data_IF_876292880426
#
_entry.id   IF_876292880426
#
_cell.length_a   1.000
_cell.length_b   1.000
_cell.length_c   1.000
_cell.angle_alpha   90.00
_cell.angle_beta   90.00
_cell.angle_gamma   90.00
#
_symmetry.space_group_name_H-M   'P 1'
#
loop_
_entity.id
_entity.type
_entity.pdbx_description
1 polymer ?
#
# COMPACT_ATOMS: atom_id res chain seq x y z
N UNK A 1 -19.48 -27.01 -75.04
CA UNK A 1 -19.37 -25.68 -75.02
C UNK A 1 -19.21 -24.87 -73.65
N UNK A 2 -18.39 -24.07 -73.41
CA UNK A 2 -18.01 -22.34 -72.96
C UNK A 2 -17.76 -23.06 -71.25
N UNK A 3 -16.99 -23.08 -70.98
CA UNK A 3 -15.70 -21.97 -70.64
C UNK A 3 -15.51 -21.22 -69.84
N UNK A 4 -14.90 -20.49 -68.79
CA UNK A 4 -14.51 -19.15 -67.83
C UNK A 4 -15.50 -18.13 -67.35
N UNK A 5 -15.61 -17.67 -66.56
CA UNK A 5 -14.28 -16.84 -65.38
C UNK A 5 -14.28 -16.88 -64.44
N UNK A 6 -12.87 -16.45 -63.90
CA UNK A 6 -12.86 -16.40 -62.60
C UNK A 6 -13.40 -15.12 -62.03
N UNK A 7 -13.05 -14.66 -60.81
CA UNK A 7 -13.15 -13.56 -60.22
C UNK A 7 -12.33 -13.57 -58.90
N UNK A 8 -10.91 -13.64 -58.59
CA UNK A 8 -10.73 -13.52 -57.01
C UNK A 8 -10.29 -11.67 -56.72
N UNK A 9 -11.06 -11.97 -55.58
CA UNK A 9 -10.84 -10.91 -54.62
C UNK A 9 -9.69 -10.76 -53.78
N UNK A 10 -8.58 -10.08 -54.21
CA UNK A 10 -7.39 -10.23 -52.82
C UNK A 10 -8.33 -9.09 -51.97
N UNK A 11 -8.51 -9.42 -51.03
CA UNK A 11 -8.44 -8.63 -50.13
C UNK A 11 -7.06 -7.90 -49.41
N UNK A 12 -6.82 -6.92 -49.27
CA UNK A 12 -5.40 -6.74 -48.71
C UNK A 12 -5.10 -6.25 -47.28
N UNK A 13 -4.55 -7.56 -46.44
CA UNK A 13 -4.83 -6.98 -45.77
C UNK A 13 -3.38 -6.00 -44.70
N UNK A 14 -3.93 -4.72 -44.83
CA UNK A 14 -2.85 -3.58 -44.20
C UNK A 14 -2.43 -3.91 -42.61
N UNK A 15 -1.99 -4.88 -42.44
CA UNK A 15 -1.52 -4.79 -40.62
C UNK A 15 -0.78 -3.72 -40.43
N UNK A 16 -1.32 -2.86 -39.57
CA UNK A 16 -0.95 -2.06 -38.70
C UNK A 16 0.01 -2.42 -37.35
N UNK A 17 1.22 -3.00 -37.39
CA UNK A 17 1.98 -3.38 -36.05
C UNK A 17 1.95 -2.39 -35.82
N UNK A 18 1.18 -1.99 -34.61
CA UNK A 18 1.59 -1.01 -33.14
C UNK A 18 2.54 -1.22 -32.60
N UNK A 19 3.69 -1.09 -32.47
CA UNK A 19 4.93 -1.20 -31.49
C UNK A 19 4.57 -0.43 -30.30
N UNK A 20 4.13 -1.55 -29.46
CA UNK A 20 4.17 -1.34 -27.81
C UNK A 20 5.03 -0.54 -27.33
N UNK A 21 5.78 0.72 -27.58
CA UNK A 21 6.59 1.21 -26.09
C UNK A 21 6.41 0.13 -24.62
N UNK A 22 6.93 -0.52 -24.53
CA UNK A 22 6.94 -1.02 -23.00
C UNK A 22 8.38 -0.23 -22.44
N UNK A 23 7.77 0.44 -21.54
CA UNK A 23 8.43 1.43 -20.41
C UNK A 23 9.18 0.30 -19.58
N UNK A 24 10.49 0.74 -19.20
CA UNK A 24 10.64 -0.02 -18.26
C UNK A 24 9.96 -0.32 -16.86
N UNK A 25 9.79 -1.35 -16.63
CA UNK A 25 8.47 -1.78 -15.58
C UNK A 25 9.67 -1.95 -14.14
N UNK A 26 9.27 -1.11 -13.52
CA UNK A 26 9.81 -1.09 -12.09
C UNK A 26 9.21 -2.21 -11.58
N UNK A 27 9.81 -3.30 -11.21
CA UNK A 27 9.15 -4.71 -10.73
C UNK A 27 8.97 -4.42 -9.28
N UNK A 28 7.79 -4.73 -9.57
CA UNK A 28 7.14 -4.53 -8.16
C UNK A 28 7.56 -5.44 -6.85
N UNK A 29 7.36 -4.69 -5.78
CA UNK A 29 8.00 -6.10 -4.33
C UNK A 29 7.34 -7.30 -4.84
N UNK A 30 8.35 -7.98 -4.09
CA UNK A 30 7.76 -9.11 -4.13
C UNK A 30 8.44 -10.16 -3.00
N UNK A 31 7.26 -11.41 -2.70
CA UNK A 31 7.75 -11.87 -1.17
C UNK A 31 8.96 -12.21 -1.20
N UNK A 32 9.61 -11.87 -0.07
CA UNK A 32 10.73 -12.89 0.24
C UNK A 32 10.93 -13.62 1.68
N UNK A 33 12.14 -14.40 1.90
CA UNK A 33 12.50 -14.40 3.29
C UNK A 33 13.61 -13.80 4.06
N UNK A 34 12.75 -12.59 5.00
CA UNK A 34 13.86 -11.76 5.80
C UNK A 34 14.15 -11.63 6.90
N UNK A 35 15.24 -11.00 6.99
CA UNK A 35 15.11 -10.82 8.61
C UNK A 35 16.34 -9.62 8.55
N UNK A 36 15.85 -8.77 9.83
CA UNK A 36 16.64 -7.70 10.32
C UNK A 36 16.41 -7.73 11.86
N UNK A 37 18.09 -7.79 12.25
CA UNK A 37 18.67 -8.00 13.12
C UNK A 37 19.25 -6.39 13.33
N UNK A 38 19.37 -5.64 15.06
CA UNK A 38 19.52 -4.54 15.09
C UNK A 38 20.28 -4.38 16.30
N UNK A 39 21.23 -4.15 16.75
CA UNK A 39 21.42 -4.01 18.25
C UNK A 39 21.14 -5.63 18.56
N UNK A 40 21.28 -6.90 18.30
CA UNK A 40 20.74 -8.02 18.84
C UNK A 40 19.44 -8.60 19.01
N UNK A 41 18.66 -7.56 19.09
CA UNK A 41 17.16 -7.73 18.21
C UNK A 41 16.48 -7.67 17.34
N UNK A 42 15.71 -9.02 17.01
CA UNK A 42 15.19 -8.83 15.93
C UNK A 42 13.66 -8.32 15.59
N UNK A 43 13.96 -7.51 14.34
CA UNK A 43 12.57 -6.30 14.13
C UNK A 43 11.79 -7.12 12.57
N UNK A 44 12.05 -7.88 12.03
CA UNK A 44 11.92 -8.41 10.80
C UNK A 44 12.12 -9.68 11.03
N UNK A 45 11.49 -11.20 10.37
CA UNK A 45 11.76 -12.05 10.47
C UNK A 45 10.45 -12.95 9.67
N UNK A 46 10.55 -14.05 8.74
CA UNK A 46 9.84 -14.51 8.47
C UNK A 46 9.49 -13.38 6.50
N UNK A 47 8.15 -14.08 5.80
CA UNK A 47 7.93 -13.24 5.07
C UNK A 47 7.79 -11.95 4.79
N UNK A 48 8.83 -10.95 4.25
CA UNK A 48 8.50 -9.82 4.08
C UNK A 48 8.17 -9.52 2.64
N UNK A 49 7.76 -8.04 2.29
CA UNK A 49 8.39 -7.27 0.70
C UNK A 49 9.66 -6.91 1.02
N UNK A 50 10.59 -7.83 -0.19
CA UNK A 50 11.06 -7.09 -0.75
C UNK A 50 11.12 -6.38 -2.22
N UNK A 51 12.02 -5.27 -2.52
CA UNK A 51 12.00 -4.45 -3.75
C UNK A 51 13.67 -4.15 -3.55
N UNK A 52 13.73 -4.22 -5.57
CA UNK A 52 15.21 -4.21 -5.88
C UNK A 52 15.53 -3.43 -6.53
N UNK A 53 16.14 -2.20 -6.43
CA UNK A 53 16.80 -1.05 -7.75
C UNK A 53 17.92 -2.19 -8.45
N UNK A 54 17.77 -1.10 -9.70
CA UNK A 54 18.63 -2.09 -10.21
C UNK A 54 20.49 -1.92 -10.60
N UNK A 55 20.68 -1.11 -9.54
CA UNK A 55 21.82 -1.13 -9.42
C UNK A 55 22.20 -2.13 -7.78
N UNK A 56 21.22 -2.87 -7.50
CA UNK A 56 21.68 -3.60 -6.16
C UNK A 56 21.43 -3.34 -5.16
N UNK A 57 20.73 -2.32 -4.87
CA UNK A 57 20.05 -1.61 -3.64
C UNK A 57 18.68 -1.95 -3.33
N UNK A 58 18.61 -2.11 -2.45
CA UNK A 58 17.19 -2.81 -2.20
C UNK A 58 16.20 -2.22 -0.83
N UNK A 59 15.05 -2.25 -0.47
CA UNK A 59 14.28 -1.83 0.14
C UNK A 59 13.80 -3.55 0.95
N UNK A 60 13.40 -3.93 2.17
CA UNK A 60 12.82 -4.71 3.13
C UNK A 60 11.66 -4.32 3.86
N UNK A 61 10.76 -4.54 3.85
CA UNK A 61 9.38 -4.29 4.75
C UNK A 61 8.85 -5.32 5.18
N UNK A 62 8.24 -5.38 6.65
CA UNK A 62 7.88 -6.65 7.05
C UNK A 62 7.05 -5.99 8.69
N UNK A 63 6.09 -6.26 9.10
CA UNK A 63 5.04 -5.64 10.01
C UNK A 63 5.36 -4.12 10.25
N UNK A 64 5.45 -3.33 10.83
CA UNK A 64 5.99 -1.82 10.93
C UNK A 64 7.36 -1.30 10.76
N UNK A 65 8.33 -2.49 10.33
CA UNK A 65 9.35 -2.02 9.79
C UNK A 65 9.71 -2.22 8.43
N UNK A 66 10.90 -1.53 7.89
CA UNK A 66 11.78 -1.58 7.02
C UNK A 66 12.68 -0.73 6.94
N UNK A 67 13.64 -1.32 6.38
CA UNK A 67 15.36 -0.75 6.26
C UNK A 67 15.36 -0.83 4.87
N UNK A 68 16.40 0.12 3.87
CA UNK A 68 17.19 0.61 3.10
C UNK A 68 18.41 -0.03 2.93
N UNK A 69 18.86 -0.72 2.16
CA UNK A 69 20.40 -1.27 1.47
C UNK A 69 20.72 -0.61 0.63
N UNK A 70 22.11 0.30 0.57
CA UNK A 70 22.13 1.39 -0.76
C UNK A 70 23.73 0.73 -0.87
N UNK A 71 23.84 -0.15 -2.24
CA UNK A 71 24.88 -0.81 -2.77
C UNK A 71 25.97 0.46 -3.45
N UNK A 72 26.81 0.71 -2.42
CA UNK A 72 28.15 1.47 -2.53
C UNK A 72 29.29 0.66 -3.10
N UNK A 73 29.12 -0.30 -3.90
CA UNK A 73 30.31 -0.81 -4.57
C UNK A 73 30.34 -2.50 -4.05
N UNK A 74 31.45 -3.13 -4.73
CA UNK A 74 31.42 -4.41 -4.64
C UNK A 74 31.67 -5.38 -3.10
N UNK A 75 30.33 -5.66 -3.30
CA UNK A 75 30.24 -6.91 -1.72
C UNK A 75 30.44 -5.38 -0.56
N UNK A 76 29.43 -3.77 -0.76
CA UNK A 76 29.81 -2.55 0.35
C UNK A 76 28.93 -2.11 0.05
N UNK A 77 27.74 -1.72 0.97
CA UNK A 77 26.58 -0.74 1.44
C UNK A 77 26.40 -0.33 2.39
N UNK A 78 25.87 0.64 2.07
CA UNK A 78 25.13 1.58 3.59
C UNK A 78 23.58 1.08 3.96
N UNK A 79 23.42 1.35 4.89
CA UNK A 79 22.00 1.32 5.44
C UNK A 79 21.19 1.97 6.29
N UNK A 80 19.82 2.23 6.04
CA UNK A 80 19.32 3.34 6.98
C UNK A 80 17.95 2.26 7.51
N UNK A 81 17.15 2.44 8.42
CA UNK A 81 15.85 1.76 8.58
C UNK A 81 14.75 2.81 9.71
N UNK A 82 13.84 2.54 10.05
CA UNK A 82 13.25 3.79 10.56
C UNK A 82 12.89 3.76 11.92
N UNK A 83 13.35 2.82 12.22
CA UNK A 83 13.71 2.71 13.98
C UNK A 83 12.43 3.02 15.18
N UNK A 84 11.79 3.55 14.56
CA UNK A 84 10.26 3.62 15.08
C UNK A 84 9.19 3.22 14.04
N UNK A 85 8.59 2.06 14.93
CA UNK A 85 7.70 1.60 14.24
C UNK A 85 6.30 2.78 13.54
N UNK A 86 6.32 3.85 13.93
CA UNK A 86 5.48 5.12 13.65
C UNK A 86 6.09 5.80 12.46
N UNK A 87 7.60 5.22 12.25
CA UNK A 87 8.23 6.77 10.92
C UNK A 87 7.48 6.19 9.66
N UNK A 88 7.59 6.88 9.01
CA UNK A 88 7.30 7.00 7.49
C UNK A 88 9.04 7.37 7.05
N UNK A 89 10.39 7.07 7.54
CA UNK A 89 11.06 7.60 7.00
C UNK A 89 12.34 6.27 7.44
N UNK A 90 12.85 6.14 6.67
CA UNK A 90 14.68 4.85 6.91
C UNK A 90 15.21 6.19 7.33
N UNK A 91 14.94 6.96 8.49
CA UNK A 91 16.58 8.21 8.72
C UNK A 91 17.45 7.66 9.86
N UNK A 92 17.25 6.52 10.51
CA UNK A 92 18.09 6.00 11.36
C UNK A 92 19.21 5.33 10.53
N UNK A 93 20.42 5.63 10.72
CA UNK A 93 21.46 4.82 9.28
C UNK A 93 22.21 3.81 10.71
N UNK A 94 22.34 2.79 9.81
CA UNK A 94 22.63 1.16 10.14
C UNK A 94 24.88 1.12 10.01
N UNK A 95 24.90 2.34 9.51
CA UNK A 95 26.40 2.41 9.00
C UNK A 95 26.70 1.83 7.86
N UNK A 96 28.45 1.49 7.24
CA UNK A 96 28.69 0.64 6.16
C UNK A 96 28.48 -1.29 6.78
N UNK A 97 28.08 -2.00 5.72
CA UNK A 97 28.08 -3.40 5.58
C UNK A 97 28.54 -4.21 4.72
N UNK A 98 28.81 -5.16 4.83
CA UNK A 98 29.56 -5.76 3.77
C UNK A 98 28.54 -6.86 3.36
N UNK A 99 28.77 -8.13 2.43
CA UNK A 99 28.08 -8.65 1.53
C UNK A 99 28.34 -10.24 2.54
N UNK A 100 27.46 -10.73 2.69
CA UNK A 100 27.95 -12.41 3.57
C UNK A 100 26.93 -13.28 3.46
N UNK A 101 26.81 -13.84 2.09
CA UNK A 101 25.97 -14.23 1.01
C UNK A 101 24.31 -13.44 0.58
N UNK A 102 23.83 -14.06 1.24
CA UNK A 102 22.76 -13.82 1.04
C UNK A 102 21.80 -12.31 1.64
N UNK A 103 23.15 -11.97 2.82
CA UNK A 103 23.04 -10.98 3.75
C UNK A 103 24.01 -10.12 3.62
N UNK A 104 23.89 -8.49 4.20
CA UNK A 104 24.51 -7.63 4.45
C UNK A 104 24.32 -7.37 5.81
N UNK A 105 25.83 -7.34 6.35
CA UNK A 105 26.25 -7.75 7.96
C UNK A 105 27.21 -6.28 8.03
N UNK A 106 26.92 -6.05 8.92
CA UNK A 106 27.95 -4.08 9.93
C UNK A 106 27.91 -5.09 11.57
N UNK A 107 27.88 -3.59 11.72
CA UNK A 107 28.29 -3.70 13.49
C UNK A 107 27.12 -3.81 14.07
N UNK A 108 26.64 -4.94 14.54
CA UNK A 108 25.63 -5.16 15.41
C UNK A 108 24.22 -5.07 14.52
N UNK A 109 24.13 -4.79 13.04
CA UNK A 109 23.04 -5.14 12.34
C UNK A 109 23.69 -6.39 11.18
N UNK A 110 22.26 -7.10 10.77
CA UNK A 110 22.13 -8.05 9.91
C UNK A 110 20.72 -7.96 9.38
N UNK A 111 21.27 -7.84 8.20
CA UNK A 111 19.55 -7.27 7.08
C UNK A 111 19.62 -8.40 5.85
N UNK A 112 19.10 -9.99 5.70
CA UNK A 112 18.80 -10.91 4.85
C UNK A 112 17.52 -10.74 4.33
N UNK A 113 17.88 -10.89 2.97
CA UNK A 113 16.67 -11.29 1.94
C UNK A 113 16.74 -12.55 0.95
N UNK A 114 16.25 -13.35 1.23
CA UNK A 114 16.74 -15.04 0.49
C UNK A 114 15.00 -15.31 -0.20
N UNK A 115 15.30 -16.43 -1.35
CA UNK A 115 14.21 -16.62 -2.00
C UNK A 115 12.98 -17.64 -1.37
N UNK A 116 12.04 -17.30 -1.41
CA UNK A 116 11.28 -18.18 -0.86
C UNK A 116 11.50 -19.41 -1.29
N UNK A 117 10.70 -20.64 -0.87
CA UNK A 117 10.61 -21.92 -1.48
C UNK A 117 8.93 -21.92 -2.34
N UNK A 118 8.88 -22.97 -3.01
CA UNK A 118 8.18 -22.44 -4.34
C UNK A 118 6.53 -23.06 -4.10
N UNK A 119 6.52 -23.14 -2.42
CA UNK A 119 5.27 -23.90 -2.04
C UNK A 119 5.26 -21.63 -1.06
N UNK A 120 6.30 -21.87 -0.50
CA UNK A 120 6.06 -20.72 0.09
C UNK A 120 5.71 -19.35 -0.47
N UNK A 121 6.07 -18.96 -1.29
CA UNK A 121 5.96 -18.08 -2.33
C UNK A 121 4.95 -18.01 -3.09
N UNK A 122 3.85 -19.08 -3.54
CA UNK A 122 2.69 -19.24 -3.39
C UNK A 122 1.92 -19.10 -2.76
N UNK A 123 1.97 -19.51 -1.26
CA UNK A 123 1.25 -18.91 -0.11
C UNK A 123 1.02 -17.37 0.27
N UNK A 124 2.16 -17.26 -0.03
CA UNK A 124 2.51 -15.49 0.37
C UNK A 124 1.77 -14.88 -0.95
N UNK A 125 1.99 -15.42 -2.52
CA UNK A 125 0.72 -15.03 -3.39
C UNK A 125 -0.43 -14.81 -2.99
N UNK A 126 -1.23 -15.91 -2.71
CA UNK A 126 -2.45 -16.56 -2.50
C UNK A 126 -2.77 -15.24 -1.38
N UNK A 127 -1.99 -14.92 -0.48
CA UNK A 127 -2.30 -14.15 0.71
C UNK A 127 -2.53 -12.71 0.23
N UNK A 128 -1.37 -12.77 -0.95
CA UNK A 128 -1.91 -10.74 -1.15
C UNK A 128 -3.30 -10.03 -1.53
N UNK A 129 -3.49 -9.09 -0.27
CA UNK A 129 -5.01 -8.23 -1.20
C UNK A 129 -4.58 -8.06 -2.65
N UNK A 130 -5.51 -8.46 -3.37
CA UNK A 130 -6.03 -7.80 -4.64
C UNK A 130 -6.57 -6.17 -4.91
N UNK A 131 -6.51 -5.62 -3.87
CA UNK A 131 -7.35 -4.41 -3.78
C UNK A 131 -6.66 -3.52 -4.24
N UNK A 132 -6.90 -2.19 -3.89
CA UNK A 132 -6.03 -0.85 -4.00
C UNK A 132 -6.07 -0.36 -2.54
N UNK A 133 -4.94 0.24 -2.40
CA UNK A 133 -4.72 1.54 -1.27
C UNK A 133 -5.58 2.49 -1.49
N UNK A 134 -6.01 3.23 -0.28
CA UNK A 134 -6.31 4.61 -0.06
C UNK A 134 -5.32 5.03 0.72
N UNK A 135 -4.86 6.68 -0.17
CA UNK A 135 -4.11 7.50 0.17
C UNK A 135 -4.11 8.68 0.41
N UNK A 136 -4.25 10.09 1.57
CA UNK A 136 -4.64 10.82 1.56
C UNK A 136 -3.78 11.60 0.20
N UNK A 137 -4.49 12.73 -0.43
CA UNK A 137 -3.92 13.91 -1.56
C UNK A 137 -3.58 15.03 -0.07
N UNK A 138 -2.96 14.50 0.71
CA UNK A 138 -2.46 15.55 1.46
C UNK A 138 -0.87 15.73 1.92
N UNK A 139 -0.47 16.79 1.59
CA UNK A 139 0.94 17.58 2.11
C UNK A 139 1.54 17.03 2.86
N UNK A 140 3.20 16.48 3.48
CA UNK A 140 3.32 15.58 4.20
C UNK A 140 2.88 14.18 4.72
N UNK A 141 1.79 13.63 4.13
CA UNK A 141 1.34 12.19 4.38
C UNK A 141 0.69 11.95 3.06
N UNK A 142 1.59 12.08 2.22
CA UNK A 142 1.31 11.21 0.72
C UNK A 142 1.98 9.87 0.38
N UNK A 143 2.79 9.57 1.56
CA UNK A 143 3.03 8.20 1.51
C UNK A 143 2.73 7.43 3.07
N UNK A 144 1.40 7.89 3.19
CA UNK A 144 0.73 7.31 4.19
C UNK A 144 -0.08 6.50 3.82
N UNK A 145 -1.14 5.53 3.94
CA UNK A 145 -2.46 5.34 3.46
C UNK A 145 -3.16 4.72 4.53
N UNK A 146 -4.14 4.61 4.65
CA UNK A 146 -5.71 4.23 5.65
C UNK A 146 -5.39 2.80 5.33
N UNK A 147 -5.91 2.43 6.74
CA UNK A 147 -5.56 1.04 7.52
C UNK A 147 -5.75 0.85 8.59
N UNK A 148 -6.46 -0.76 8.92
CA UNK A 148 -6.73 -0.96 10.36
C UNK A 148 -5.67 -0.93 11.49
N UNK A 149 -6.03 0.04 12.37
CA UNK A 149 -5.06 0.21 13.69
C UNK A 149 -4.61 -0.98 13.52
N UNK A 150 -2.83 -0.76 13.77
CA UNK A 150 -2.70 -2.14 14.72
C UNK A 150 -2.79 -3.70 13.44
N UNK A 151 -2.68 -3.49 12.32
CA UNK A 151 -3.07 -4.30 11.04
C UNK A 151 -4.29 -5.02 11.90
N UNK A 152 -5.09 -5.11 12.62
CA UNK A 152 -6.23 -5.92 12.86
C UNK A 152 -7.88 -5.39 12.15
N UNK A 153 -7.76 -6.04 11.31
CA UNK A 153 -8.95 -6.45 10.12
C UNK A 153 -10.24 -7.29 10.91
N UNK A 154 -10.78 -6.62 12.45
CA UNK A 154 -11.09 -6.88 13.03
C UNK A 154 -13.05 -5.88 13.69
N UNK A 155 -14.30 -6.31 13.64
CA UNK A 155 -14.99 -5.50 14.28
C UNK A 155 -14.57 -4.82 15.66
N UNK A 156 -15.00 -3.31 15.19
CA UNK A 156 -14.89 -2.19 16.84
C UNK A 156 -13.39 -1.67 16.57
N UNK A 157 -12.38 -2.04 15.25
CA UNK A 157 -11.02 -1.28 15.24
C UNK A 157 -11.47 -0.42 14.27
N UNK A 158 -10.77 0.71 14.72
CA UNK A 158 -10.37 2.34 14.36
C UNK A 158 -9.76 1.78 13.24
N UNK A 159 -10.10 2.82 12.10
CA UNK A 159 -9.43 3.33 10.61
C UNK A 159 -8.19 4.48 10.89
N UNK A 160 -7.04 4.32 10.76
CA UNK A 160 -6.12 4.95 10.45
C UNK A 160 -4.90 5.74 9.70
N UNK A 161 -4.53 7.06 9.75
CA UNK A 161 -3.24 7.18 8.72
C UNK A 161 -2.05 6.30 8.89
N UNK A 162 -1.71 5.72 8.63
CA UNK A 162 -0.09 4.97 8.62
C UNK A 162 0.68 4.72 7.71
N UNK A 163 2.14 4.68 7.97
CA UNK A 163 2.61 3.93 7.19
C UNK A 163 2.42 3.11 6.04
N UNK A 164 2.66 3.44 5.11
CA UNK A 164 2.19 2.22 3.54
C UNK A 164 2.68 0.88 3.93
N UNK A 165 2.11 -0.11 4.09
CA UNK A 165 3.13 -1.75 4.12
C UNK A 165 2.01 -2.22 3.13
N UNK A 166 3.09 -1.73 1.93
CA UNK A 166 2.81 -2.33 0.71
C UNK A 166 3.37 -4.34 0.35
N UNK A 167 2.23 -5.05 0.65
CA UNK A 167 1.38 -4.97 -0.59
C UNK A 167 -0.50 -5.06 0.49
N UNK A 168 0.18 -5.36 1.89
CA UNK A 168 -0.95 -5.93 3.73
C UNK A 168 -2.03 -4.78 2.94
N UNK A 169 -1.41 -3.59 2.90
CA UNK A 169 -2.96 -2.87 2.72
C UNK A 169 -3.31 -2.61 1.79
N UNK A 170 -3.25 -3.41 0.46
CA UNK A 170 -4.47 -3.08 -0.97
C UNK A 170 -5.45 -4.04 -0.57
N UNK A 171 -6.31 -3.49 0.51
CA UNK A 171 -7.10 -4.42 0.91
C UNK A 171 -8.71 -3.53 0.43
N UNK A 172 -8.81 -2.44 -0.05
CA UNK A 172 -10.11 -1.74 -0.66
C UNK A 172 -10.59 -1.93 -1.74
N UNK A 173 -11.61 -2.39 -2.12
CA UNK A 173 -12.30 -2.97 -3.44
C UNK A 173 -13.60 -2.07 -3.51
N UNK A 174 -13.45 -1.31 -4.24
CA UNK A 174 -14.49 -0.49 -5.25
C UNK A 174 -15.37 -1.43 -6.19
N UNK A 175 -16.47 -1.91 -5.96
CA UNK A 175 -17.94 -2.54 -5.80
C UNK A 175 -19.16 -1.95 -5.85
N UNK A 176 -19.75 -2.04 -6.77
CA UNK A 176 -21.31 -1.66 -7.15
C UNK A 176 -21.52 -0.46 -6.25
N UNK A 177 -20.84 0.84 -6.22
CA UNK A 177 -21.22 1.67 -5.84
C UNK A 177 -20.61 1.86 -3.98
N UNK A 178 -19.64 0.76 -3.58
CA UNK A 178 -19.92 0.49 -2.44
C UNK A 178 -18.00 0.40 -2.13
N UNK A 179 -17.82 0.86 -1.14
CA UNK A 179 -16.31 0.53 -0.95
C UNK A 179 -16.40 -0.66 0.19
N UNK A 180 -15.83 -2.03 -0.29
CA UNK A 180 -15.87 -2.78 0.40
C UNK A 180 -14.04 -3.68 0.64
N UNK A 181 -14.09 -4.65 1.63
CA UNK A 181 -12.69 -5.03 2.08
C UNK A 181 -12.30 -6.36 1.33
N UNK A 182 -11.81 -6.71 0.29
CA UNK A 182 -10.96 -7.75 0.07
C UNK A 182 -9.98 -8.74 0.94
N UNK A 183 -10.35 -9.65 1.10
CA UNK A 183 -10.00 -10.81 2.34
C UNK A 183 -11.05 -10.60 3.26
N UNK A 184 -11.78 -9.28 3.33
CA UNK A 184 -12.50 -9.57 4.44
C UNK A 184 -14.18 -9.17 4.34
N UNK A 185 -14.88 -10.22 3.65
CA UNK A 185 -16.16 -10.14 2.88
C UNK A 185 -17.06 -9.68 3.77
N UNK A 186 -17.37 -9.54 5.31
CA UNK A 186 -17.99 -9.17 6.74
C UNK A 186 -17.48 -8.04 7.41
N UNK A 187 -16.46 -7.53 7.14
CA UNK A 187 -16.17 -6.68 7.32
C UNK A 187 -16.47 -5.13 6.68
N UNK A 188 -17.30 -3.81 7.08
CA UNK A 188 -17.42 -2.83 5.97
C UNK A 188 -16.76 -1.61 7.15
N UNK A 189 -16.79 -0.57 6.78
CA UNK A 189 -16.27 0.94 7.21
C UNK A 189 -17.54 1.26 7.64
N UNK A 190 -17.96 1.80 8.77
CA UNK A 190 -18.85 3.07 9.29
C UNK A 190 -18.24 4.04 10.48
N UNK A 191 -18.76 4.74 10.95
CA UNK A 191 -18.46 6.01 11.74
C UNK A 191 -19.39 6.12 12.89
N UNK A 192 -18.35 5.40 14.00
CA UNK A 192 -18.88 5.49 15.24
C UNK A 192 -18.82 7.17 15.95
N UNK A 193 -19.95 7.31 16.58
CA UNK A 193 -19.54 8.32 17.48
C UNK A 193 -19.06 8.51 18.49
N UNK A 194 -18.45 9.53 19.01
CA UNK A 194 -17.26 8.92 19.85
C UNK A 194 -18.57 9.63 21.22
N UNK A 195 -18.22 9.05 22.44
CA UNK A 195 -19.21 8.95 23.61
C UNK A 195 -19.38 10.57 23.94
N UNK A 196 -18.46 11.81 23.73
CA UNK A 196 -19.08 13.00 24.41
C UNK A 196 -19.24 13.65 23.63
N UNK A 197 -19.86 13.30 22.37
CA UNK A 197 -20.01 13.99 21.34
C UNK A 197 -19.04 15.08 20.48
N UNK A 198 -17.72 14.26 20.49
CA UNK A 198 -16.56 14.26 19.79
C UNK A 198 -16.66 14.06 18.04
N UNK A 199 -16.12 14.12 16.95
CA UNK A 199 -16.14 14.05 15.55
C UNK A 199 -16.35 12.00 15.83
N UNK A 200 -17.14 11.09 14.74
CA UNK A 200 -16.99 10.18 14.53
C UNK A 200 -15.87 9.51 14.57
N UNK A 201 -15.78 8.17 15.22
CA UNK A 201 -14.37 7.71 13.96
C UNK A 201 -14.83 6.62 12.96
N UNK A 202 -13.79 6.90 12.03
CA UNK A 202 -14.09 5.35 11.02
C UNK A 202 -13.49 4.26 11.97
N UNK A 203 -14.44 3.45 11.17
CA UNK A 203 -14.02 2.10 12.27
C UNK A 203 -14.72 0.92 11.63
N UNK A 204 -14.37 -0.03 11.57
CA UNK A 204 -14.37 -1.67 10.70
C UNK A 204 -15.43 -2.32 12.06
N UNK A 205 -16.37 -2.87 11.07
CA UNK A 205 -17.92 -2.98 11.34
C UNK A 205 -18.15 -4.29 11.00
N UNK A 206 -19.04 -5.11 11.24
CA UNK A 206 -19.71 -6.11 10.67
C UNK A 206 -20.77 -5.37 9.79
N UNK A 207 -20.81 -5.90 8.49
CA UNK A 207 -21.69 -5.15 7.83
C UNK A 207 -23.26 -5.37 7.65
N UNK A 208 -23.60 -6.29 8.22
CA UNK A 208 -25.00 -6.36 8.38
C UNK A 208 -25.22 -5.07 10.20
N UNK A 209 -24.17 -4.54 10.16
CA UNK A 209 -24.19 -3.83 11.55
C UNK A 209 -24.03 -2.20 11.20
N UNK A 210 -23.36 -1.79 9.81
CA UNK A 210 -22.92 -0.75 9.32
C UNK A 210 -24.35 0.14 8.67
N UNK A 211 -24.08 1.25 8.91
CA UNK A 211 -25.15 2.36 8.70
C UNK A 211 -24.88 3.06 7.38
N UNK A 212 -23.64 3.42 7.19
CA UNK A 212 -23.04 4.23 6.19
C UNK A 212 -22.01 3.36 4.80
N UNK A 213 -22.75 4.38 3.51
CA UNK A 213 -22.20 3.56 2.22
C UNK A 213 -21.43 4.68 1.40
N UNK A 214 -20.10 3.91 2.14
CA UNK A 214 -19.02 5.47 1.35
C UNK A 214 -18.71 4.89 -0.22
N UNK A 215 -18.67 5.93 -1.03
CA UNK A 215 -18.49 6.49 -2.52
C UNK A 215 -17.25 7.45 -2.31
N UNK A 216 -16.33 7.06 -3.85
CA UNK A 216 -15.62 8.16 -4.62
C UNK A 216 -15.68 8.15 -6.02
N UNK A 217 -15.41 9.10 -6.15
CA UNK A 217 -14.66 9.35 -7.70
C UNK A 217 -13.14 9.30 -7.87
N UNK A 218 -12.67 9.40 -7.40
CA UNK A 218 -11.25 9.34 -6.85
C UNK A 218 -10.85 8.00 -7.85
N UNK A 219 -9.58 8.48 -8.54
CA UNK A 219 -9.04 7.23 -9.07
C UNK A 219 -7.31 7.27 -9.09
N UNK A 220 -6.50 7.08 -9.69
CA UNK A 220 -5.01 6.83 -9.07
C UNK A 220 -4.92 8.13 -9.74
N UNK A 221 -4.92 8.80 -10.13
CA UNK A 221 -4.23 9.88 -11.08
C UNK A 221 -5.22 11.12 -10.40
N UNK A 222 -6.52 11.39 -9.94
CA UNK A 222 -7.49 12.13 -9.54
C UNK A 222 -7.88 12.25 -8.34
N UNK A 223 -7.75 12.76 -7.13
CA UNK A 223 -7.84 12.66 -5.99
C UNK A 223 -9.53 13.24 -5.77
N UNK A 224 -9.90 12.56 -4.77
CA UNK A 224 -11.62 13.04 -4.71
C UNK A 224 -11.77 12.91 -3.34
N UNK A 225 -12.79 13.27 -2.41
CA UNK A 225 -13.22 13.03 -1.29
C UNK A 225 -14.36 11.87 -1.00
N UNK A 226 -14.19 10.96 0.12
CA UNK A 226 -15.18 9.85 -0.26
C UNK A 226 -16.10 10.37 1.19
N UNK A 227 -17.71 10.17 0.24
CA UNK A 227 -18.60 9.99 0.72
C UNK A 227 -19.35 9.18 1.33
N UNK A 228 -20.28 9.59 2.38
CA UNK A 228 -21.66 8.81 2.15
C UNK A 228 -23.04 9.08 1.72
N UNK A 229 -23.59 8.36 1.89
CA UNK A 229 -25.44 8.61 1.14
C UNK A 229 -25.30 9.65 2.08
N UNK A 230 -25.56 10.04 3.37
CA UNK A 230 -25.89 10.83 4.51
C UNK A 230 -25.33 12.27 4.37
N UNK A 231 -24.59 12.15 3.43
CA UNK A 231 -23.74 13.33 3.63
C UNK A 231 -22.61 13.80 4.63
N UNK A 232 -21.96 12.28 4.91
CA UNK A 232 -20.32 12.28 5.43
C UNK A 232 -19.38 12.47 4.73
N UNK A 233 -18.35 13.05 5.18
CA UNK A 233 -17.13 12.92 4.63
C UNK A 233 -16.10 11.93 5.00
N UNK A 234 -14.83 11.24 5.65
CA UNK A 234 -14.02 11.12 5.65
C UNK A 234 -12.89 12.08 5.53
N UNK A 235 -12.57 12.60 7.09
CA UNK A 235 -11.56 13.46 7.11
C UNK A 235 -10.05 12.43 8.03
N UNK A 236 -9.19 13.43 7.95
CA UNK A 236 -7.99 13.29 8.47
C UNK A 236 -7.95 14.17 9.89
N UNK A 237 -7.34 13.62 11.21
CA UNK A 237 -7.65 14.20 12.69
C UNK A 237 -5.50 14.55 12.60
N UNK A 238 -5.14 15.46 11.12
CA UNK A 238 -3.72 15.42 11.28
C UNK A 238 -3.70 16.79 12.06
N UNK A 239 -2.83 16.56 13.23
CA UNK A 239 -2.47 17.85 14.18
C UNK A 239 -1.45 18.64 12.86
N UNK A 240 -1.47 19.66 13.54
CA UNK A 240 -0.97 21.12 12.83
C UNK A 240 0.62 20.84 13.15
N UNK A 241 0.95 20.03 14.02
CA UNK A 241 2.22 19.86 14.57
C UNK A 241 2.90 18.70 13.29
N UNK A 242 4.15 18.95 12.92
CA UNK A 242 4.45 18.09 11.49
C UNK A 242 5.18 16.92 12.30
N UNK A 243 5.63 16.96 13.68
CA UNK A 243 6.41 16.13 14.55
C UNK A 243 5.37 14.99 15.64
N UNK A 244 4.15 15.38 15.17
CA UNK A 244 3.08 14.29 15.78
C UNK A 244 3.29 12.88 15.54
N UNK A 245 3.17 12.36 16.51
CA UNK A 245 3.35 11.02 16.56
C UNK A 245 1.88 9.99 15.42
N UNK A 246 2.16 9.42 14.47
CA UNK A 246 1.63 8.52 13.61
C UNK A 246 1.22 7.13 14.51
N UNK A 247 0.06 6.62 14.51
CA UNK A 247 -0.60 6.94 12.82
C UNK A 247 -1.91 7.90 13.54
N UNK A 248 -2.33 8.45 12.58
CA UNK A 248 -3.48 9.63 12.62
C UNK A 248 -4.47 9.39 12.40
N UNK A 249 -5.87 9.38 13.24
CA UNK A 249 -7.14 8.81 13.25
C UNK A 249 -7.70 9.71 12.34
N UNK A 250 -8.63 8.39 11.45
CA UNK A 250 -9.50 8.61 10.59
C UNK A 250 -11.01 9.13 10.80
N UNK A 251 -11.60 10.02 10.20
CA UNK A 251 -12.73 10.65 11.10
C UNK A 251 -13.85 10.38 10.07
N UNK A 252 -15.20 10.25 10.25
CA UNK A 252 -16.15 10.67 9.63
C UNK A 252 -16.94 12.12 10.62
N UNK A 253 -17.12 12.60 9.44
CA UNK A 253 -17.64 14.29 9.89
C UNK A 253 -18.78 14.96 8.67
N UNK A 254 -19.95 15.78 8.69
CA UNK A 254 -20.48 16.35 7.55
C UNK A 254 -19.53 16.81 6.73
N UNK A 255 -20.11 16.48 5.47
CA UNK A 255 -18.98 16.98 4.33
C UNK A 255 -19.12 18.95 4.52
N UNK A 256 -17.88 19.76 3.79
CA UNK A 256 -17.80 20.63 4.11
C UNK A 256 -18.49 21.63 2.87
N UNK A 257 -19.16 22.62 3.30
CA UNK A 257 -20.33 23.81 2.21
C UNK A 257 -19.27 23.86 0.91
N UNK A 258 -17.77 23.92 1.17
CA UNK A 258 -17.11 23.92 -0.05
C UNK A 258 -16.45 22.81 -0.11
N UNK A 259 -16.49 22.04 -1.39
CA UNK A 259 -16.34 20.96 -2.14
C UNK A 259 -14.79 20.66 -1.87
N UNK A 260 -14.20 21.94 -2.14
CA UNK A 260 -12.69 22.15 -1.98
C UNK A 260 -11.94 21.72 -0.90
N UNK A 261 -12.85 22.18 0.25
CA UNK A 261 -11.66 22.02 2.06
C UNK A 261 -12.11 20.34 2.34
N UNK A 262 -13.11 19.94 1.22
CA UNK A 262 -13.10 18.36 1.73
C UNK A 262 -11.68 17.60 1.98
N UNK A 263 -11.15 16.80 2.73
CA UNK A 263 -10.11 16.00 2.69
C UNK A 263 -9.97 14.84 1.26
N UNK A 264 -8.88 14.63 0.46
CA UNK A 264 -9.06 14.00 -0.90
C UNK A 264 -8.40 13.02 -1.00
N UNK A 265 -8.78 12.15 -1.38
CA UNK A 265 -7.96 10.57 -1.64
C UNK A 265 -7.67 10.20 -2.46
N UNK A 266 -6.61 9.59 -2.60
CA UNK A 266 -5.99 8.56 -4.27
C UNK A 266 -6.43 7.54 -4.00
N UNK A 267 -6.80 6.75 -5.09
CA UNK A 267 -6.86 5.01 -4.84
C UNK A 267 -5.76 4.41 -5.61
N UNK A 268 -4.94 3.53 -4.97
CA UNK A 268 -3.80 3.11 -5.88
C UNK A 268 -3.62 2.03 -5.53
N UNK A 269 -2.94 1.10 -7.44
CA UNK A 269 -2.94 -0.24 -7.03
C UNK A 269 -1.30 -0.60 -7.04
N UNK A 270 -0.48 0.16 -6.86
CA UNK A 270 1.19 0.50 -6.85
C UNK A 270 1.61 1.06 -6.11
#
# INVERSE_FOLDING_TARGET
>A
MRAMTATTMLAACAGLFALSVAGPAVAAPRPADCTLVVNGKTYISGVCDFDADKDGSFRISGGDYFAYVNVTGKNRAEASWNADPASIHAHAPLGELTRKGACWVGRGVEICARNLSPEKLAAAQASRPGGEMINPDLPGASSSCVGARDQRWEAGVDLVLRNCKLPADKVFIRADGALTLDQHPGLCIDAQSAPNGGAAKLVLEACDRTAARWQSKAASTDSAAIRSAEGLCWKVDAPKDENAPFPFAMLAAPCDADPAQDAKFIFAKE
#
